data_IF_489759046441
#
_entry.id   IF_489759046441
#
_cell.length_a   1.000
_cell.length_b   1.000
_cell.length_c   1.000
_cell.angle_alpha   90.00
_cell.angle_beta   90.00
_cell.angle_gamma   90.00
#
_symmetry.space_group_name_H-M   'P 1'
#
loop_
_entity.id
_entity.type
_entity.pdbx_description
1 polymer ?
#
# COMPACT_ATOMS: atom_id res chain seq x y z
N UNK A 1 20.32 17.30 8.29
CA UNK A 1 18.76 15.78 7.58
C UNK A 1 17.94 16.76 7.04
N UNK A 2 17.72 17.00 5.70
CA UNK A 2 16.72 17.21 4.75
C UNK A 2 15.55 16.58 5.19
N UNK A 3 13.91 17.26 5.68
CA UNK A 3 13.04 16.17 6.08
C UNK A 3 12.67 15.27 5.02
N UNK A 4 12.63 15.81 4.34
CA UNK A 4 11.99 15.62 2.94
C UNK A 4 12.46 14.00 2.20
N UNK A 5 13.84 13.90 2.89
CA UNK A 5 14.61 12.89 2.27
C UNK A 5 14.37 11.55 1.89
N UNK A 6 13.41 11.24 2.83
CA UNK A 6 12.98 9.75 2.96
C UNK A 6 11.86 9.28 1.49
N UNK A 7 11.51 10.81 1.06
CA UNK A 7 10.57 10.52 -0.35
C UNK A 7 10.81 9.82 -0.92
N UNK A 8 11.58 10.14 -1.52
CA UNK A 8 12.07 9.56 -2.96
C UNK A 8 12.47 8.14 -2.61
N UNK A 9 13.55 7.39 -1.45
CA UNK A 9 13.55 5.93 -1.50
C UNK A 9 12.30 5.24 -1.27
N UNK A 10 11.29 6.11 -0.46
CA UNK A 10 10.20 5.01 -0.22
C UNK A 10 8.86 5.48 -1.06
N UNK A 11 9.39 6.02 -2.60
CA UNK A 11 7.74 6.62 -2.96
C UNK A 11 7.46 4.97 -3.76
N UNK A 12 8.20 4.02 -4.46
CA UNK A 12 7.36 2.86 -5.15
C UNK A 12 6.71 2.24 -3.49
N UNK A 13 6.58 2.54 -2.47
CA UNK A 13 5.81 1.70 -1.46
C UNK A 13 6.07 0.64 -0.84
N UNK A 14 5.40 -0.43 -1.43
CA UNK A 14 5.84 -1.64 -0.89
C UNK A 14 5.46 -2.54 -2.65
N UNK A 15 5.33 -2.02 -3.57
CA UNK A 15 4.95 -2.82 -4.95
C UNK A 15 6.24 -2.83 -5.83
N UNK A 16 5.93 -3.95 -6.73
CA UNK A 16 6.78 -4.57 -7.30
C UNK A 16 6.65 -3.97 -8.09
N UNK A 17 7.38 -2.56 -8.80
CA UNK A 17 7.76 -1.10 -9.69
C UNK A 17 8.81 -1.56 -10.42
N UNK A 18 8.76 -1.72 -11.97
CA UNK A 18 10.11 -1.94 -12.32
C UNK A 18 10.64 -0.83 -12.77
N UNK A 19 10.32 0.12 -13.14
CA UNK A 19 11.01 1.40 -12.98
C UNK A 19 10.37 2.32 -12.47
N UNK A 20 10.97 3.67 -11.76
CA UNK A 20 10.50 4.61 -11.05
C UNK A 20 11.74 5.87 -10.97
N UNK A 21 11.31 6.96 -10.87
CA UNK A 21 12.03 8.45 -10.83
C UNK A 21 11.44 9.22 -9.83
N UNK A 22 12.38 9.77 -9.13
CA UNK A 22 11.98 11.07 -7.89
C UNK A 22 12.41 12.05 -8.54
N UNK A 23 12.23 13.16 -8.27
CA UNK A 23 12.97 14.76 -7.93
C UNK A 23 12.17 15.27 -7.41
N UNK A 24 13.03 15.91 -5.76
CA UNK A 24 12.55 16.56 -5.21
C UNK A 24 13.12 17.77 -5.11
N UNK A 25 12.85 18.72 -4.36
CA UNK A 25 13.35 20.59 -4.66
C UNK A 25 13.23 20.71 -3.34
N UNK A 26 14.28 21.47 -2.33
CA UNK A 26 14.10 22.27 -1.38
C UNK A 26 13.97 23.88 -1.64
N UNK A 27 12.99 24.12 -1.10
CA UNK A 27 13.18 25.96 -1.38
C UNK A 27 12.79 26.30 0.06
N UNK A 28 13.66 27.82 -0.01
CA UNK A 28 13.52 28.51 1.63
C UNK A 28 12.53 29.29 1.35
N UNK A 29 12.08 29.33 2.38
CA UNK A 29 10.84 29.85 2.35
C UNK A 29 10.65 31.19 4.06
N UNK A 30 9.80 32.26 4.54
CA UNK A 30 10.18 32.97 5.60
C UNK A 30 9.58 32.39 6.79
N UNK A 31 9.13 31.04 6.80
CA UNK A 31 8.63 30.66 8.08
C UNK A 31 9.15 29.92 8.46
N UNK A 32 8.31 29.70 10.24
CA UNK A 32 9.32 28.52 10.62
C UNK A 32 10.46 27.16 10.21
N UNK A 33 11.40 26.50 10.32
CA UNK A 33 12.34 25.48 9.87
C UNK A 33 11.08 24.39 9.43
N UNK A 34 11.19 24.08 9.19
CA UNK A 34 10.97 22.02 8.62
C UNK A 34 11.52 21.61 9.23
N UNK A 35 11.32 20.86 10.19
CA UNK A 35 11.68 19.65 10.94
C UNK A 35 11.21 17.92 10.83
N UNK A 36 12.35 17.06 10.95
CA UNK A 36 10.98 15.55 10.86
C UNK A 36 10.34 15.07 11.72
N UNK A 37 9.35 15.16 11.43
CA UNK A 37 8.09 13.79 12.46
C UNK A 37 7.73 12.78 11.69
N UNK A 38 7.88 12.26 12.40
CA UNK A 38 7.56 10.95 12.54
C UNK A 38 7.81 10.03 10.93
N UNK A 39 8.92 9.99 10.49
CA UNK A 39 9.49 9.39 9.46
C UNK A 39 9.87 10.33 8.25
N UNK A 40 9.96 11.73 8.49
CA UNK A 40 10.85 12.71 7.20
C UNK A 40 10.37 11.99 6.05
N UNK A 41 8.90 12.23 5.37
CA UNK A 41 8.69 12.04 3.91
C UNK A 41 8.76 10.71 3.49
N UNK A 42 8.50 9.85 4.35
CA UNK A 42 7.73 8.52 4.66
C UNK A 42 6.27 8.93 4.62
N UNK A 43 5.82 9.06 5.31
CA UNK A 43 4.50 9.98 5.28
C UNK A 43 3.70 9.97 4.28
N UNK A 44 4.67 10.93 3.52
CA UNK A 44 3.92 12.28 2.05
C UNK A 44 4.16 11.07 1.16
N UNK A 45 5.16 9.72 0.87
CA UNK A 45 5.28 8.81 0.08
C UNK A 45 4.35 7.75 0.16
N UNK A 46 4.33 7.39 1.40
CA UNK A 46 2.81 6.19 1.41
C UNK A 46 1.35 6.55 1.00
N UNK A 47 1.33 7.69 1.63
CA UNK A 47 0.26 8.65 0.97
C UNK A 47 0.37 8.94 -0.48
N UNK A 48 1.09 9.10 -1.00
CA UNK A 48 1.22 9.10 -2.62
C UNK A 48 0.83 7.84 -3.43
N UNK A 49 1.77 6.86 -3.26
CA UNK A 49 1.47 5.94 -3.56
C UNK A 49 0.31 5.33 -3.44
N UNK A 50 -0.13 5.14 -2.08
CA UNK A 50 -1.47 4.68 -1.94
C UNK A 50 -2.44 5.11 -2.68
N UNK A 51 -3.01 6.37 -2.66
CA UNK A 51 -3.29 7.25 -3.75
C UNK A 51 -3.59 7.17 -5.12
N UNK A 52 -2.09 6.23 -5.54
CA UNK A 52 -2.44 6.14 -6.96
C UNK A 52 -2.77 5.13 -7.07
N UNK A 53 -2.66 3.85 -6.15
CA UNK A 53 -3.32 2.42 -6.52
C UNK A 53 -4.79 2.56 -6.66
N UNK A 54 -5.20 4.00 -5.88
CA UNK A 54 -6.44 3.97 -5.78
C UNK A 54 -7.16 4.23 -6.72
N UNK A 55 -6.39 5.66 -7.15
CA UNK A 55 -6.83 6.23 -8.75
C UNK A 55 -7.27 5.06 -9.75
N UNK A 56 -5.72 4.48 -9.97
CA UNK A 56 -5.68 3.45 -10.84
C UNK A 56 -6.14 2.67 -10.71
N UNK A 57 -7.02 1.44 -9.74
CA UNK A 57 -8.23 0.65 -9.40
C UNK A 57 -9.25 1.52 -10.17
N UNK A 58 -9.69 2.95 -9.55
CA UNK A 58 -11.07 3.48 -10.40
C UNK A 58 -10.79 3.20 -12.11
N UNK A 59 -9.58 3.66 -12.57
CA UNK A 59 -9.65 3.94 -13.77
C UNK A 59 -9.61 2.89 -14.39
N UNK A 60 -8.92 1.86 -13.90
CA UNK A 60 -9.03 0.16 -14.97
C UNK A 60 -10.05 -0.44 -14.00
N UNK A 61 -10.87 -0.01 -13.73
CA UNK A 61 -12.44 -1.14 -13.30
C UNK A 61 -11.59 -2.30 -12.05
N UNK A 62 -10.57 -2.81 -11.54
CA UNK A 62 -10.19 -3.44 -10.74
C UNK A 62 -10.39 -3.43 -9.51
N UNK A 63 -10.69 -4.17 -8.88
CA UNK A 63 -10.67 -4.12 -7.58
C UNK A 63 -9.55 -3.38 -6.59
N UNK A 64 -9.33 -2.49 -5.62
CA UNK A 64 -8.26 -2.05 -5.44
C UNK A 64 -7.41 -2.82 -4.34
N UNK A 65 -7.92 -3.91 -3.74
CA UNK A 65 -7.06 -4.94 -3.32
C UNK A 65 -6.43 -6.00 -3.85
N UNK A 66 -7.63 -6.24 -5.34
CA UNK A 66 -6.92 -7.16 -6.08
C UNK A 66 -5.90 -6.32 -7.01
N UNK A 67 -5.83 -5.06 -7.24
CA UNK A 67 -4.76 -4.02 -7.69
C UNK A 67 -3.07 -4.53 -6.63
N UNK A 68 -3.44 -4.18 -5.50
CA UNK A 68 -2.58 -4.15 -4.79
C UNK A 68 -1.66 -6.00 -4.29
N UNK A 69 -2.38 -6.80 -4.28
CA UNK A 69 -2.01 -8.17 -4.06
C UNK A 69 -1.60 -8.32 -5.73
N UNK A 70 -1.68 -8.28 -6.86
CA UNK A 70 -1.08 -8.34 -7.83
C UNK A 70 0.42 -8.09 -8.18
N UNK A 71 0.52 -6.78 -7.43
CA UNK A 71 2.02 -5.61 -7.24
C UNK A 71 2.43 -6.13 -6.12
N UNK A 72 2.23 -6.91 -4.85
CA UNK A 72 3.13 -7.67 -4.15
C UNK A 72 4.50 -8.00 -4.55
N UNK A 73 5.36 -7.91 -3.77
CA UNK A 73 6.50 -8.93 -4.16
C UNK A 73 6.21 -10.32 -3.45
N UNK A 74 6.26 -11.27 -4.24
CA UNK A 74 6.16 -13.15 -3.56
C UNK A 74 7.28 -13.60 -3.08
N UNK A 75 8.47 -12.88 -3.16
CA UNK A 75 9.50 -13.48 -2.48
C UNK A 75 10.93 -12.24 -1.95
N UNK A 76 11.38 -12.38 -1.15
CA UNK A 76 12.17 -11.81 0.32
C UNK A 76 13.49 -12.47 0.04
N UNK A 77 15.23 -11.48 0.14
CA UNK A 77 14.95 -9.99 0.22
C UNK A 77 14.17 -9.84 -1.37
N UNK A 78 13.74 -8.51 -1.20
CA UNK A 78 13.15 -7.76 -2.40
C UNK A 78 13.78 -6.57 -2.55
N UNK A 79 14.32 -6.49 -4.20
CA UNK A 79 15.47 -5.09 -3.80
C UNK A 79 14.08 -4.32 -4.65
N UNK A 80 13.63 -3.14 -3.93
CA UNK A 80 13.17 -2.04 -4.65
C UNK A 80 14.07 -1.43 -5.64
N UNK A 81 13.09 -0.87 -6.82
CA UNK A 81 13.76 -0.10 -7.67
C UNK A 81 14.87 1.33 -7.29
N UNK A 82 14.07 1.92 -6.09
CA UNK A 82 15.31 2.87 -6.38
C UNK A 82 16.30 2.97 -4.96
N UNK A 83 16.32 2.65 -3.54
CA UNK A 83 17.10 2.41 -2.60
C UNK A 83 17.09 1.41 -2.10
N UNK A 84 15.89 0.91 -1.77
CA UNK A 84 15.70 -0.47 -0.34
C UNK A 84 15.49 -1.65 -1.04
N UNK A 85 16.48 -2.47 0.05
CA UNK A 85 16.05 -4.13 0.01
C UNK A 85 15.06 -3.98 0.85
N UNK A 86 13.85 -4.31 0.88
CA UNK A 86 12.74 -5.51 1.57
C UNK A 86 13.17 -6.62 2.27
N UNK A 87 13.54 -6.78 3.81
CA UNK A 87 14.30 -7.89 4.43
C UNK A 87 13.45 -9.26 4.16
N UNK A 88 11.96 -9.03 4.27
CA UNK A 88 11.01 -9.83 4.91
C UNK A 88 9.43 -8.65 4.67
N UNK A 89 8.18 -9.94 4.09
CA UNK A 89 6.66 -9.62 4.23
C UNK A 89 5.57 -10.63 4.25
N UNK A 90 5.02 -10.16 5.06
CA UNK A 90 3.53 -11.05 5.14
C UNK A 90 2.39 -10.52 4.09
N UNK A 91 2.44 -9.31 3.66
CA UNK A 91 1.30 -8.56 3.04
C UNK A 91 0.18 -9.70 2.59
N UNK A 92 0.20 -10.52 1.90
CA UNK A 92 -0.27 -11.65 1.30
C UNK A 92 -1.34 -12.49 2.31
N UNK A 93 -0.20 -12.82 3.14
CA UNK A 93 -0.75 -13.76 4.33
C UNK A 93 -1.75 -13.08 5.00
N UNK A 94 -1.38 -11.85 5.78
CA UNK A 94 -2.36 -10.91 6.60
C UNK A 94 -3.54 -10.41 6.15
N UNK A 95 -3.82 -10.11 4.63
CA UNK A 95 -4.95 -10.30 3.50
C UNK A 95 -5.55 -11.16 4.01
N UNK A 96 -5.09 -12.30 3.36
CA UNK A 96 -6.03 -13.83 3.54
C UNK A 96 -6.91 -13.38 5.22
N UNK A 97 -5.75 -13.52 6.20
CA UNK A 97 -6.36 -13.55 7.48
C UNK A 97 -7.71 -12.57 7.93
N UNK A 98 -7.05 -11.39 7.55
CA UNK A 98 -8.34 -10.18 7.73
C UNK A 98 -9.39 -10.99 6.87
N UNK A 99 -9.48 -10.97 6.07
CA UNK A 99 -10.81 -11.09 4.79
C UNK A 99 -11.13 -12.71 4.95
N UNK A 100 -10.81 -13.29 6.20
CA UNK A 100 -11.61 -14.85 6.34
C UNK A 100 -12.53 -14.54 6.71
N UNK A 101 -12.95 -13.67 8.11
CA UNK A 101 -13.81 -13.09 8.44
C UNK A 101 -15.47 -12.93 7.57
N UNK A 102 -15.00 -12.30 6.25
CA UNK A 102 -15.69 -11.85 5.67
C UNK A 102 -16.22 -13.07 4.51
N UNK A 103 -15.62 -13.97 4.10
CA UNK A 103 -16.12 -15.34 3.42
C UNK A 103 -17.21 -15.99 4.61
N UNK A 104 -16.43 -15.88 5.82
CA UNK A 104 -17.66 -16.72 6.87
C UNK A 104 -18.56 -15.83 7.03
N UNK A 105 -18.56 -14.55 6.96
CA UNK A 105 -20.67 -14.04 7.05
C UNK A 105 -21.25 -13.77 5.78
N UNK A 106 -20.71 -14.30 4.83
CA UNK A 106 -21.42 -14.60 3.27
C UNK A 106 -21.87 -15.82 3.39
N UNK A 107 -21.12 -17.12 3.96
CA UNK A 107 -21.13 -18.66 4.08
C UNK A 107 -22.18 -18.81 5.06
N UNK A 108 -22.15 -17.86 6.34
CA UNK A 108 -23.53 -17.63 7.21
C UNK A 108 -24.59 -17.25 6.71
N UNK A 109 -24.42 -16.25 5.93
CA UNK A 109 -26.04 -15.54 5.28
C UNK A 109 -26.15 -16.55 4.17
N UNK A 110 -25.74 -17.33 3.72
CA UNK A 110 -25.90 -18.53 2.50
C UNK A 110 -26.89 -19.63 3.22
N UNK A 111 -25.99 -19.86 4.10
CA UNK A 111 -26.83 -20.95 5.31
C UNK A 111 -28.01 -20.86 6.12
N UNK A 112 -28.21 -19.37 6.16
CA UNK A 112 -28.89 -18.66 6.60
C UNK A 112 -30.72 -18.39 5.38
N UNK A 113 -30.22 -18.57 4.32
CA UNK A 113 -31.08 -18.22 3.19
C UNK A 113 -31.69 -19.71 2.47
N UNK A 114 -30.73 -20.97 3.10
CA UNK A 114 -30.84 -22.17 2.92
C UNK A 114 -31.97 -23.10 3.73
N UNK A 115 -31.86 -22.20 5.13
CA UNK A 115 -32.89 -23.24 5.92
C UNK A 115 -34.44 -22.84 5.69
N UNK A 116 -35.20 -24.01 5.43
CA UNK A 116 -36.60 -24.06 5.58
C UNK A 116 -37.34 -23.48 6.23
N UNK A 117 -38.22 -22.83 5.15
CA UNK A 117 -39.20 -21.68 6.15
C UNK A 117 -40.02 -23.00 6.82
N UNK A 118 -39.88 -22.64 8.36
CA UNK A 118 -40.96 -23.98 9.12
C UNK A 118 -42.72 -23.18 8.81
N UNK A 119 -43.43 -24.25 8.55
CA UNK A 119 -44.78 -24.15 8.38
C UNK A 119 -45.33 -23.51 9.37
#
# INVERSE_FOLDING_TARGET
MTPTYLFGPCATGVYEIPAAYTNVKAVYTNTAPVDAYRGAGRPEATYTIERLVEKASMELGIDKTELRIKNFPTAFPFKQTLVHTVDSGIMLLEWKRQNRWQTTKVLRQEEKSLKPKEN
#
